data_IF_831979842035
#
_entry.id   IF_831979842035
#
_cell.length_a   1.000
_cell.length_b   1.000
_cell.length_c   1.000
_cell.angle_alpha   90.00
_cell.angle_beta   90.00
_cell.angle_gamma   90.00
#
_symmetry.space_group_name_H-M   'P 1'
#
loop_
_entity.id
_entity.type
_entity.pdbx_description
1 polymer ?
#
# COMPACT_ATOMS: atom_id res chain seq x y z
N UNK A 1 23.78 -10.81 -80.07
CA UNK A 1 24.76 -10.31 -79.19
C UNK A 1 23.09 -9.87 -78.47
N UNK A 2 22.12 -10.23 -77.07
CA UNK A 2 21.28 -9.95 -76.64
C UNK A 2 21.67 -9.96 -75.04
N UNK A 3 21.55 -8.49 -74.63
CA UNK A 3 21.89 -8.71 -73.00
C UNK A 3 20.20 -8.60 -72.09
N UNK A 4 20.58 -9.48 -71.56
CA UNK A 4 19.06 -10.16 -70.99
C UNK A 4 19.43 -9.36 -69.68
N UNK A 5 18.45 -8.11 -69.10
CA UNK A 5 18.55 -7.01 -67.46
C UNK A 5 18.03 -8.35 -66.88
N UNK A 6 18.64 -8.68 -65.91
CA UNK A 6 18.32 -8.79 -64.50
C UNK A 6 17.41 -8.30 -63.56
N UNK A 7 16.23 -7.80 -63.20
CA UNK A 7 15.77 -6.93 -62.36
C UNK A 7 15.51 -7.75 -60.66
N UNK A 8 16.08 -7.53 -60.10
CA UNK A 8 16.32 -8.18 -58.68
C UNK A 8 15.16 -7.44 -57.84
N UNK A 9 14.11 -8.08 -58.09
CA UNK A 9 13.28 -7.72 -56.81
C UNK A 9 13.56 -7.39 -55.48
N UNK A 10 13.48 -6.32 -54.90
CA UNK A 10 13.82 -6.45 -53.08
C UNK A 10 12.42 -6.73 -52.58
N UNK A 11 12.56 -8.14 -52.02
CA UNK A 11 11.41 -8.36 -51.26
C UNK A 11 11.37 -7.65 -50.15
N UNK A 12 10.62 -6.51 -49.73
CA UNK A 12 10.61 -6.42 -48.29
C UNK A 12 10.17 -6.68 -47.24
N UNK A 13 10.80 -7.21 -46.20
CA UNK A 13 10.29 -7.55 -45.02
C UNK A 13 9.79 -7.22 -44.21
N UNK A 14 9.02 -7.08 -44.31
CA UNK A 14 7.84 -6.45 -42.93
C UNK A 14 7.63 -7.64 -42.42
N UNK A 15 8.94 -7.50 -41.23
CA UNK A 15 8.22 -8.59 -40.05
C UNK A 15 8.60 -8.01 -38.39
N UNK A 16 7.88 -7.17 -38.17
CA UNK A 16 8.53 -6.54 -37.01
C UNK A 16 6.72 -6.37 -36.10
N UNK A 17 5.80 -6.80 -36.27
CA UNK A 17 4.39 -6.93 -35.76
C UNK A 17 4.15 -8.50 -34.92
N UNK A 18 4.63 -9.49 -35.54
CA UNK A 18 4.42 -10.83 -34.85
C UNK A 18 4.99 -10.41 -33.24
N UNK A 19 5.91 -10.37 -33.10
CA UNK A 19 7.09 -10.66 -31.72
C UNK A 19 6.28 -9.42 -30.62
N UNK A 20 5.55 -8.78 -31.38
CA UNK A 20 4.66 -7.40 -30.07
C UNK A 20 3.65 -7.80 -30.14
N UNK A 21 3.05 -9.26 -29.85
CA UNK A 21 2.13 -9.80 -29.23
C UNK A 21 2.03 -9.50 -27.98
N UNK A 22 1.33 -8.75 -27.05
CA UNK A 22 0.90 -7.73 -25.68
C UNK A 22 0.16 -9.46 -25.34
N UNK A 23 0.41 -10.20 -24.72
CA UNK A 23 -0.09 -11.13 -23.96
C UNK A 23 -1.34 -10.37 -23.55
N UNK A 24 -2.87 -11.29 -24.34
CA UNK A 24 -4.19 -10.84 -23.96
C UNK A 24 -4.49 -10.81 -22.43
N UNK A 25 -3.46 -11.73 -21.73
CA UNK A 25 -4.11 -12.04 -20.90
C UNK A 25 -3.42 -11.47 -19.39
N UNK A 26 -2.33 -10.26 -19.77
CA UNK A 26 -1.54 -9.79 -18.76
C UNK A 26 -2.50 -8.13 -18.69
N UNK A 27 -2.83 -7.69 -17.80
CA UNK A 27 -2.93 -6.24 -17.49
C UNK A 27 -2.05 -5.76 -16.97
N UNK A 28 -2.18 -4.48 -17.88
CA UNK A 28 -0.70 -3.32 -17.88
C UNK A 28 -1.24 -2.44 -16.60
N UNK A 29 -0.25 -2.02 -15.82
CA UNK A 29 -0.46 -0.58 -15.20
C UNK A 29 -1.30 0.19 -15.03
N UNK A 30 -1.21 0.37 -16.86
CA UNK A 30 -2.52 1.43 -17.42
C UNK A 30 -3.62 0.72 -17.32
N UNK A 31 -4.17 -0.07 -17.89
CA UNK A 31 -5.29 -0.41 -17.31
C UNK A 31 -5.99 -0.80 -16.50
N UNK A 32 -5.34 -0.30 -15.21
CA UNK A 32 -6.05 -0.05 -14.07
C UNK A 32 -7.01 0.99 -13.89
N UNK A 33 -6.54 1.95 -14.78
CA UNK A 33 -6.97 3.38 -14.62
C UNK A 33 -7.70 3.62 -15.67
N UNK A 34 -7.86 2.34 -16.23
CA UNK A 34 -8.99 2.85 -16.99
C UNK A 34 -10.17 2.26 -17.16
N UNK A 35 -11.03 2.14 -15.58
CA UNK A 35 -12.07 1.21 -15.51
C UNK A 35 -12.29 1.73 -13.52
N UNK A 36 -13.80 1.71 -13.57
CA UNK A 36 -13.75 1.66 -12.25
C UNK A 36 -13.89 1.11 -11.08
N UNK A 37 -13.99 -0.58 -12.09
CA UNK A 37 -13.74 -1.55 -11.11
C UNK A 37 -12.41 -1.80 -10.96
N UNK A 38 -10.91 -1.82 -12.01
CA UNK A 38 -9.78 -2.14 -11.84
C UNK A 38 -9.22 -0.99 -10.59
N UNK A 39 -9.65 0.31 -10.47
CA UNK A 39 -9.10 1.47 -9.71
C UNK A 39 -10.01 0.89 -7.98
N UNK A 40 -10.90 0.50 -8.09
CA UNK A 40 -11.47 0.20 -7.29
C UNK A 40 -10.64 -1.33 -6.16
N UNK A 41 -10.58 -1.88 -7.36
CA UNK A 41 -9.53 -3.55 -6.65
C UNK A 41 -8.56 -3.05 -6.31
N UNK A 42 -7.77 -2.06 -7.20
CA UNK A 42 -6.23 -1.25 -6.76
C UNK A 42 -6.61 -1.12 -5.14
N UNK A 43 -7.66 -0.34 -4.73
CA UNK A 43 -7.88 0.43 -3.57
C UNK A 43 -8.53 -1.24 -2.63
N UNK A 44 -9.02 -1.42 -2.58
CA UNK A 44 -9.30 -2.85 -1.57
C UNK A 44 -7.88 -3.86 -1.87
N UNK A 45 -7.17 -3.68 -2.45
CA UNK A 45 -6.06 -4.66 -2.58
C UNK A 45 -5.04 -3.76 -1.27
N UNK A 46 -5.16 -2.48 -1.49
CA UNK A 46 -4.32 -1.81 -0.04
C UNK A 46 -4.79 -2.03 0.99
N UNK A 47 -6.56 -2.41 1.86
CA UNK A 47 -6.70 -2.80 2.77
C UNK A 47 -6.47 -4.04 3.01
N UNK A 48 -6.16 -5.36 1.43
CA UNK A 48 -5.31 -6.41 2.26
C UNK A 48 -4.13 -6.39 3.23
N UNK A 49 -3.38 -5.42 3.00
CA UNK A 49 -2.20 -5.05 3.75
C UNK A 49 -2.08 -4.80 5.10
N UNK A 50 -3.66 -4.45 5.66
CA UNK A 50 -3.93 -4.37 6.96
C UNK A 50 -3.90 -6.00 7.66
N UNK A 51 -3.41 -5.91 8.73
CA UNK A 51 -3.30 -7.21 9.73
C UNK A 51 -4.12 -6.69 11.11
N UNK A 52 -4.69 -7.21 11.29
CA UNK A 52 -5.76 -7.39 12.69
C UNK A 52 -5.07 -8.48 13.52
N UNK A 53 -4.98 -8.17 14.84
CA UNK A 53 -4.76 -8.88 15.93
C UNK A 53 -5.51 -10.30 16.30
N UNK A 54 -6.82 -10.21 16.15
CA UNK A 54 -7.54 -11.14 15.95
C UNK A 54 -7.09 -12.04 15.12
N UNK A 55 -6.39 -11.73 13.55
CA UNK A 55 -6.57 -13.03 12.68
C UNK A 55 -5.71 -13.89 13.37
N UNK A 56 -4.78 -14.01 14.29
CA UNK A 56 -3.98 -14.58 15.37
C UNK A 56 -4.55 -14.76 16.53
N UNK A 57 -5.02 -16.26 17.09
CA UNK A 57 -5.63 -15.87 18.21
C UNK A 57 -4.79 -16.29 19.31
N UNK A 58 -3.08 -16.40 18.72
CA UNK A 58 -2.19 -16.39 19.42
C UNK A 58 -1.55 -15.11 19.99
N UNK A 59 -1.87 -14.18 19.53
CA UNK A 59 -1.72 -12.72 19.63
C UNK A 59 -2.43 -12.17 21.61
N UNK A 60 -3.44 -13.09 21.83
CA UNK A 60 -3.97 -12.50 22.99
C UNK A 60 -3.09 -13.32 24.04
N UNK A 61 -2.05 -13.97 23.79
CA UNK A 61 -1.08 -14.48 24.76
C UNK A 61 -0.13 -13.63 25.05
N UNK A 62 -0.09 -12.45 24.45
CA UNK A 62 1.14 -10.71 24.53
C UNK A 62 0.71 -10.69 26.02
N UNK A 63 -0.29 -11.11 26.53
CA UNK A 63 -0.80 -9.93 27.96
C UNK A 63 -0.46 -10.78 29.14
N UNK A 64 -0.05 -10.65 30.54
CA UNK A 64 -0.17 -11.52 31.59
C UNK A 64 -1.54 -12.54 31.73
N UNK A 65 -2.76 -11.90 31.06
CA UNK A 65 -3.86 -12.89 31.26
C UNK A 65 -4.09 -13.97 30.94
N UNK A 66 -3.23 -14.20 29.65
CA UNK A 66 -3.13 -15.28 29.21
C UNK A 66 -1.38 -15.50 28.93
N UNK A 67 -1.54 -17.24 28.71
CA UNK A 67 -0.36 -17.52 28.56
C UNK A 67 -0.57 -18.76 26.96
N UNK A 68 0.40 -18.78 26.11
CA UNK A 68 0.52 -19.65 25.18
C UNK A 68 1.17 -20.90 25.58
N UNK A 69 0.49 -22.20 25.27
CA UNK A 69 0.55 -23.40 25.39
C UNK A 69 1.95 -23.87 24.89
N UNK A 70 2.21 -23.06 23.57
CA UNK A 70 3.03 -23.98 22.38
C UNK A 70 4.27 -23.09 22.43
N UNK A 71 5.37 -23.97 22.72
CA UNK A 71 6.39 -23.61 23.30
C UNK A 71 7.35 -22.99 22.50
N UNK A 72 7.13 -23.09 21.13
CA UNK A 72 7.49 -22.54 19.86
C UNK A 72 6.76 -21.49 19.42
N UNK A 73 6.51 -20.70 19.50
CA UNK A 73 5.55 -19.31 19.37
C UNK A 73 6.55 -17.69 19.29
N UNK A 74 6.33 -16.91 18.54
CA UNK A 74 6.94 -15.77 18.60
C UNK A 74 6.44 -14.95 19.78
N UNK A 75 5.36 -15.33 20.42
CA UNK A 75 4.44 -14.72 21.54
C UNK A 75 5.25 -15.08 22.45
N UNK A 76 5.33 -16.44 22.96
CA UNK A 76 5.95 -16.61 24.03
C UNK A 76 7.27 -16.75 24.25
N UNK A 77 8.60 -15.92 23.18
CA UNK A 77 9.51 -15.94 22.97
C UNK A 77 9.95 -14.57 23.49
N UNK A 78 8.64 -13.39 23.22
CA UNK A 78 8.42 -12.18 23.25
C UNK A 78 7.64 -12.09 25.30
N UNK A 79 6.84 -12.96 25.16
CA UNK A 79 6.49 -12.60 26.82
C UNK A 79 8.11 -13.01 27.56
N UNK A 80 8.48 -14.54 27.00
CA UNK A 80 9.60 -14.90 27.90
C UNK A 80 11.01 -14.17 27.71
N UNK A 81 10.80 -12.43 27.06
CA UNK A 81 12.31 -11.88 26.76
C UNK A 81 12.75 -12.04 25.68
N UNK A 82 13.31 -13.38 25.00
CA UNK A 82 13.48 -14.32 23.82
C UNK A 82 13.80 -13.91 22.32
N UNK A 83 13.51 -12.02 22.72
CA UNK A 83 13.45 -11.52 20.93
C UNK A 83 14.37 -10.43 20.89
N UNK A 84 15.26 -10.31 20.16
CA UNK A 84 15.60 -9.05 19.50
C UNK A 84 15.93 -8.25 18.47
N UNK A 85 16.95 -7.78 17.69
CA UNK A 85 16.87 -7.29 16.38
C UNK A 85 17.63 -8.55 15.38
N UNK A 86 17.85 -9.62 15.55
CA UNK A 86 18.06 -10.57 14.91
C UNK A 86 16.90 -12.13 15.06
N UNK A 87 16.33 -11.51 16.18
CA UNK A 87 15.18 -12.69 16.42
C UNK A 87 13.64 -12.08 16.40
N UNK A 88 12.90 -11.52 15.57
CA UNK A 88 12.01 -10.52 15.30
C UNK A 88 11.13 -11.83 15.66
N UNK A 89 9.99 -11.02 15.89
CA UNK A 89 8.32 -11.55 16.12
C UNK A 89 7.56 -11.61 15.08
N UNK A 90 8.47 -12.57 14.07
CA UNK A 90 7.47 -13.32 13.68
C UNK A 90 7.39 -13.15 11.82
N UNK A 91 6.27 -12.62 12.37
CA UNK A 91 5.64 -12.00 10.91
C UNK A 91 6.24 -10.46 10.73
N UNK A 92 6.95 -10.68 9.75
CA UNK A 92 7.39 -9.61 8.96
C UNK A 92 6.39 -8.10 8.79
N UNK A 93 6.23 -7.90 9.97
CA UNK A 93 4.81 -6.74 9.84
C UNK A 93 5.63 -5.25 9.21
N UNK A 94 7.03 -5.43 9.25
CA UNK A 94 7.63 -4.05 8.58
C UNK A 94 7.85 -3.76 6.74
N UNK A 95 7.75 -5.27 6.27
CA UNK A 95 7.94 -5.42 4.63
C UNK A 95 6.12 -5.61 4.50
N UNK A 96 5.18 -5.86 5.44
CA UNK A 96 3.73 -5.83 4.67
C UNK A 96 3.63 -3.77 5.22
N UNK A 97 3.79 -3.52 6.05
CA UNK A 97 3.77 -2.34 6.06
C UNK A 97 4.14 -1.21 4.78
N UNK A 98 5.68 -1.57 4.56
CA UNK A 98 6.09 -0.24 3.39
C UNK A 98 5.37 -1.36 1.63
N UNK A 99 5.10 -2.21 2.18
CA UNK A 99 4.10 -2.73 0.87
C UNK A 99 3.17 -1.90 0.72
N UNK A 100 1.97 -1.65 1.73
CA UNK A 100 0.76 -1.42 1.62
C UNK A 100 0.99 0.30 1.40
N UNK A 101 2.47 1.04 2.15
CA UNK A 101 2.65 2.46 1.82
C UNK A 101 3.01 2.30 0.04
N UNK A 102 3.65 1.67 -0.26
CA UNK A 102 4.20 2.08 -2.07
C UNK A 102 2.95 1.47 -2.77
N UNK A 103 1.87 0.76 -2.47
CA UNK A 103 0.40 0.70 -2.72
C UNK A 103 -0.53 1.53 -2.74
N UNK A 104 0.09 2.81 -1.49
CA UNK A 104 -1.00 3.46 -1.32
C UNK A 104 -0.52 4.90 -2.25
N UNK A 105 0.62 5.02 -2.04
CA UNK A 105 1.30 6.38 -2.62
C UNK A 105 1.28 5.80 -4.48
N UNK A 106 0.99 4.47 -5.03
CA UNK A 106 0.56 4.40 -6.33
C UNK A 106 -0.24 4.63 -6.90
N UNK A 107 -1.38 3.98 -5.75
CA UNK A 107 -3.05 4.57 -6.22
C UNK A 107 -3.07 6.32 -5.91
N UNK A 108 -2.74 6.99 -5.24
CA UNK A 108 -2.57 8.24 -4.58
C UNK A 108 -2.08 9.07 -5.76
N UNK A 109 -0.85 8.65 -6.53
CA UNK A 109 -0.30 9.24 -7.87
C UNK A 109 -1.54 9.04 -8.78
N UNK A 110 -1.95 8.32 -8.98
CA UNK A 110 -2.08 7.15 -10.45
C UNK A 110 -4.23 8.06 -10.71
N UNK A 111 -4.89 7.42 -9.47
CA UNK A 111 -6.30 7.96 -9.49
C UNK A 111 -6.90 8.61 -10.48
N UNK A 112 -6.48 9.96 -10.36
CA UNK A 112 -6.72 11.15 -11.23
C UNK A 112 -6.45 10.77 -12.48
N UNK A 113 -6.19 9.68 -13.17
CA UNK A 113 -6.10 9.41 -14.47
C UNK A 113 -7.16 8.45 -15.48
N UNK A 114 -8.02 7.90 -14.37
CA UNK A 114 -9.19 7.18 -14.54
C UNK A 114 -9.99 8.47 -15.14
N UNK A 115 -11.05 8.51 -16.27
CA UNK A 115 -11.73 9.44 -16.64
C UNK A 115 -12.81 9.73 -16.00
N UNK A 116 -13.26 11.11 -16.34
CA UNK A 116 -14.58 11.50 -15.01
C UNK A 116 -15.78 10.75 -15.56
N UNK A 117 -15.70 10.54 -16.54
CA UNK A 117 -17.23 9.78 -17.20
C UNK A 117 -17.25 8.31 -16.32
N UNK A 118 -16.08 8.02 -15.98
CA UNK A 118 -15.93 6.42 -15.14
C UNK A 118 -16.08 6.84 -13.56
N UNK A 119 -15.09 7.58 -13.14
CA UNK A 119 -14.78 8.18 -11.72
C UNK A 119 -15.21 9.77 -11.57
N UNK A 120 -16.45 9.84 -10.62
CA UNK A 120 -16.05 11.29 -10.61
C UNK A 120 -15.27 11.66 -9.43
N UNK A 121 -15.26 13.36 -9.35
CA UNK A 121 -13.77 14.09 -9.13
C UNK A 121 -14.16 14.16 -7.30
N UNK A 122 -15.19 13.73 -7.12
CA UNK A 122 -15.81 13.48 -5.52
C UNK A 122 -15.51 11.95 -5.51
N UNK A 123 -15.83 11.08 -6.06
CA UNK A 123 -15.15 9.24 -5.90
C UNK A 123 -13.91 10.01 -5.96
N UNK A 124 -13.26 10.30 -6.63
CA UNK A 124 -11.49 10.18 -6.70
C UNK A 124 -10.73 10.68 -5.05
N UNK A 125 -11.51 11.57 -4.74
CA UNK A 125 -11.04 12.48 -4.04
C UNK A 125 -11.49 12.06 -2.51
N UNK A 126 -12.66 11.14 -2.57
CA UNK A 126 -12.90 10.09 -1.18
C UNK A 126 -11.92 9.35 -1.22
N UNK A 127 -11.71 8.09 -2.65
CA UNK A 127 -10.36 7.46 -2.26
C UNK A 127 -9.41 7.48 -2.30
N UNK A 128 -9.07 8.90 -2.31
CA UNK A 128 -7.58 9.47 -2.59
C UNK A 128 -7.38 9.31 -1.09
N UNK A 129 -8.28 10.01 -0.21
CA UNK A 129 -8.49 10.30 1.64
C UNK A 129 -8.20 8.85 2.16
N UNK A 130 -9.26 7.35 2.01
CA UNK A 130 -8.84 6.56 2.05
C UNK A 130 -7.70 5.75 2.25
N UNK A 131 -6.77 6.35 0.37
CA UNK A 131 -5.26 5.52 0.86
C UNK A 131 -4.79 6.43 1.67
N UNK A 132 -5.00 7.47 1.48
CA UNK A 132 -4.20 8.49 2.90
C UNK A 132 -4.33 8.50 4.51
N UNK A 133 -5.54 7.35 4.50
CA UNK A 133 -5.54 6.67 5.90
C UNK A 133 -5.06 5.60 6.22
N UNK A 134 -5.37 4.90 4.85
CA UNK A 134 -4.40 3.42 5.19
C UNK A 134 -3.26 3.27 5.34
N UNK A 135 -2.61 4.46 4.62
CA UNK A 135 -1.37 4.79 4.67
C UNK A 135 -0.48 5.60 6.01
N UNK A 136 -0.80 6.17 6.56
CA UNK A 136 -1.38 6.60 7.69
C UNK A 136 -1.19 5.85 8.78
N UNK A 137 -1.93 5.06 8.60
CA UNK A 137 -2.39 3.72 9.69
C UNK A 137 -1.18 3.12 9.41
N UNK A 138 -0.76 2.58 8.19
CA UNK A 138 0.49 1.36 8.29
C UNK A 138 2.16 2.65 8.80
N UNK A 139 2.32 3.81 9.06
CA UNK A 139 3.15 4.30 9.25
C UNK A 139 2.96 4.70 10.72
N UNK A 140 1.46 4.56 11.44
CA UNK A 140 1.17 4.63 13.08
C UNK A 140 1.79 3.68 13.41
N UNK A 141 1.41 2.44 12.80
CA UNK A 141 1.78 0.95 13.39
C UNK A 141 3.24 0.69 13.03
N UNK A 142 4.06 1.30 12.17
CA UNK A 142 5.37 0.93 12.37
C UNK A 142 6.08 1.83 13.44
N UNK A 143 5.38 3.17 13.67
CA UNK A 143 5.59 3.75 14.71
C UNK A 143 6.01 3.17 15.95
N UNK A 144 4.92 2.61 16.16
CA UNK A 144 4.19 1.76 17.89
C UNK A 144 4.62 0.50 17.77
N UNK A 145 5.09 -0.26 16.58
CA UNK A 145 6.07 -1.31 16.65
C UNK A 145 7.14 -1.63 16.36
N UNK A 146 7.84 -0.47 15.86
CA UNK A 146 9.48 -0.12 15.48
C UNK A 146 10.25 0.68 15.88
N UNK A 147 9.56 1.85 16.17
CA UNK A 147 10.02 3.33 16.12
C UNK A 147 10.07 3.93 15.05
N UNK A 148 10.94 4.91 15.45
CA UNK A 148 11.50 5.83 13.78
C UNK A 148 11.59 4.82 12.68
N UNK A 149 10.69 5.56 11.61
CA UNK A 149 10.46 4.80 10.23
C UNK A 149 11.45 5.81 9.23
N UNK A 150 11.23 5.23 8.13
CA UNK A 150 12.09 6.18 6.93
C UNK A 150 10.07 6.85 6.06
N UNK A 151 10.41 7.42 5.76
CA UNK A 151 9.01 8.40 4.68
C UNK A 151 9.36 8.10 4.02
N UNK A 152 8.27 7.79 2.82
CA UNK A 152 8.24 7.72 1.25
C UNK A 152 6.97 8.74 1.23
N UNK A 153 7.34 10.17 0.05
CA UNK A 153 6.13 10.62 -0.15
C UNK A 153 5.84 10.70 -1.56
N UNK A 154 6.66 9.60 -2.31
CA UNK A 154 6.34 9.01 -3.73
C UNK A 154 6.72 7.57 -3.78
N UNK A 155 6.16 6.55 -4.76
CA UNK A 155 6.59 5.73 -4.74
C UNK A 155 7.67 5.22 -5.22
N UNK A 156 8.25 4.29 -4.77
CA UNK A 156 9.93 4.16 -4.90
C UNK A 156 9.84 3.45 -6.80
N UNK A 157 10.65 3.63 -6.91
CA UNK A 157 11.46 3.23 -8.17
C UNK A 157 11.92 1.99 -8.33
N UNK A 158 11.85 0.86 -9.22
CA UNK A 158 12.24 -0.31 -9.23
C UNK A 158 14.09 0.00 -9.35
N UNK A 159 14.75 1.34 -9.66
CA UNK A 159 16.00 1.38 -9.53
C UNK A 159 16.26 2.09 -8.72
N UNK A 160 15.39 2.55 -7.46
CA UNK A 160 15.85 3.41 -6.40
C UNK A 160 17.03 3.30 -5.73
N UNK A 161 17.98 4.19 -5.86
CA UNK A 161 19.05 4.44 -4.63
C UNK A 161 18.52 4.49 -3.18
N UNK A 162 18.13 3.07 -2.34
CA UNK A 162 17.82 3.73 -0.77
C UNK A 162 19.10 3.81 0.33
N UNK A 163 20.21 4.33 -0.39
CA UNK A 163 21.47 4.29 0.62
C UNK A 163 21.17 5.89 1.43
N UNK A 164 20.29 6.69 0.48
CA UNK A 164 20.16 7.88 1.24
C UNK A 164 18.85 7.92 2.12
N UNK A 165 18.34 6.88 2.21
CA UNK A 165 16.68 6.78 3.10
C UNK A 165 17.26 6.39 4.68
N UNK A 166 16.71 7.70 5.43
CA UNK A 166 17.08 6.86 6.80
C UNK A 166 16.12 7.43 7.35
N UNK A 167 15.96 6.85 8.96
CA UNK A 167 14.70 6.85 9.73
C UNK A 167 14.81 8.51 10.25
N UNK A 168 13.42 8.89 9.62
CA UNK A 168 12.96 10.39 10.54
C UNK A 168 13.53 10.41 12.45
N UNK A 169 13.62 11.35 12.89
CA UNK A 169 13.32 11.51 14.71
C UNK A 169 11.79 11.23 14.72
N UNK A 170 11.64 11.30 15.90
CA UNK A 170 10.28 10.36 16.65
C UNK A 170 9.36 10.95 16.15
N UNK A 171 9.68 12.42 16.83
CA UNK A 171 8.50 13.71 16.61
C UNK A 171 8.16 14.32 15.18
N UNK A 172 9.45 13.82 14.24
CA UNK A 172 9.02 14.16 13.10
C UNK A 172 7.93 12.59 12.20
N UNK A 173 8.26 11.84 12.84
CA UNK A 173 7.00 10.29 12.11
C UNK A 173 6.08 10.76 13.09
N UNK A 174 5.79 11.28 14.32
CA UNK A 174 4.55 11.32 14.92
C UNK A 174 3.39 12.73 13.73
N UNK A 175 4.09 13.46 14.12
CA UNK A 175 3.79 14.67 12.89
C UNK A 175 3.25 14.42 11.77
N UNK A 176 4.18 13.58 11.12
CA UNK A 176 4.13 12.81 9.44
C UNK A 176 2.42 11.91 9.47
N UNK A 177 2.44 11.32 10.48
CA UNK A 177 1.36 10.39 10.59
C UNK A 177 -0.12 11.12 11.26
N UNK A 178 -0.10 12.44 12.11
CA UNK A 178 -0.83 13.58 12.21
C UNK A 178 -1.32 13.71 11.01
N UNK A 179 -0.20 14.50 10.31
CA UNK A 179 -0.58 15.43 9.11
C UNK A 179 -1.51 14.23 8.14
N UNK A 180 -1.23 13.13 7.82
CA UNK A 180 -1.64 12.14 7.01
C UNK A 180 -2.99 11.94 7.72
N UNK A 181 -3.55 11.85 8.26
CA UNK A 181 -4.74 11.53 9.02
C UNK A 181 -5.54 13.34 8.99
N UNK A 182 -5.05 14.29 9.54
CA UNK A 182 -5.53 15.60 9.32
C UNK A 182 -6.12 15.66 7.98
N UNK A 183 -5.32 15.21 6.69
CA UNK A 183 -5.60 15.27 5.50
C UNK A 183 -7.34 14.74 5.05
N UNK A 184 -7.32 14.03 5.81
CA UNK A 184 -8.35 13.36 5.64
C UNK A 184 -9.50 13.64 5.96
N UNK A 185 -9.90 14.34 7.24
CA UNK A 185 -10.49 14.92 8.48
C UNK A 185 -12.03 15.63 7.47
N UNK A 186 -11.60 16.14 6.41
CA UNK A 186 -12.58 17.22 5.96
C UNK A 186 -13.36 16.18 4.29
N UNK A 187 -13.17 15.14 4.44
CA UNK A 187 -13.20 14.26 3.18
C UNK A 187 -14.04 13.02 3.88
N UNK A 188 -13.20 11.91 4.57
CA UNK A 188 -13.99 11.14 4.89
C UNK A 188 -14.96 11.84 5.76
N UNK A 189 -16.43 10.52 6.08
CA UNK A 189 -17.59 10.57 6.62
C UNK A 189 -17.49 10.55 7.93
N UNK A 190 -18.24 11.14 8.68
CA UNK A 190 -18.47 10.61 9.96
C UNK A 190 -19.50 9.40 10.69
N UNK A 191 -20.09 8.52 9.40
CA UNK A 191 -20.51 7.43 9.30
C UNK A 191 -20.92 7.11 7.42
N UNK A 192 -20.90 5.87 7.77
CA UNK A 192 -21.09 5.24 6.46
C UNK A 192 -22.27 5.04 6.39
N UNK A 193 -23.34 5.66 5.47
CA UNK A 193 -24.59 5.19 5.38
C UNK A 193 -24.98 4.22 4.68
N UNK A 194 -24.29 3.56 3.36
CA UNK A 194 -24.03 1.83 3.32
C UNK A 194 -23.67 0.72 3.26
N UNK A 195 -24.60 -0.08 3.85
CA UNK A 195 -23.96 -1.34 4.20
C UNK A 195 -22.69 -1.89 3.53
N UNK A 196 -22.70 -1.48 1.78
CA UNK A 196 -21.65 -2.10 1.34
C UNK A 196 -20.05 -1.33 1.55
N UNK A 197 -20.40 -0.19 2.61
CA UNK A 197 -18.84 0.36 2.84
C UNK A 197 -18.78 0.72 4.22
N UNK A 198 -19.13 -0.41 5.12
CA UNK A 198 -19.12 -1.31 6.59
C UNK A 198 -17.56 -1.23 6.07
N UNK A 199 -16.23 -1.25 7.31
CA UNK A 199 -15.04 -1.35 7.69
C UNK A 199 -14.51 -0.41 6.98
N UNK A 200 -14.62 0.84 6.21
CA UNK A 200 -14.24 1.65 5.20
C UNK A 200 -13.69 2.69 6.91
N UNK A 201 -12.47 3.42 6.65
CA UNK A 201 -12.27 4.63 7.24
C UNK A 201 -13.39 5.69 7.32
N UNK A 202 -13.33 5.82 8.68
CA UNK A 202 -14.47 7.19 8.70
C UNK A 202 -13.63 8.43 9.92
N UNK A 203 -14.11 9.83 9.55
CA UNK A 203 -13.34 10.56 10.32
C UNK A 203 -12.96 10.59 11.29
N UNK A 204 -13.86 9.65 12.25
CA UNK A 204 -13.69 9.25 14.09
C UNK A 204 -12.47 8.38 13.98
N UNK A 205 -12.16 7.28 12.96
CA UNK A 205 -10.95 6.97 13.09
C UNK A 205 -9.68 7.42 12.52
N UNK A 206 -9.77 8.39 12.07
CA UNK A 206 -8.22 9.10 11.77
C UNK A 206 -8.15 10.56 12.87
N UNK A 207 -8.78 10.77 13.81
CA UNK A 207 -9.09 11.16 14.86
C UNK A 207 -8.27 10.53 15.90
N UNK A 208 -9.12 8.83 16.31
CA UNK A 208 -8.56 8.54 17.19
C UNK A 208 -7.10 8.01 16.59
N UNK A 209 -6.55 7.65 15.55
CA UNK A 209 -4.99 7.62 15.27
C UNK A 209 -4.53 8.70 15.85
N UNK A 210 -4.62 9.89 15.19
CA UNK A 210 -4.26 11.15 15.71
C UNK A 210 -3.83 10.74 17.22
N UNK A 211 -5.33 11.15 18.04
CA UNK A 211 -4.82 10.95 19.18
C UNK A 211 -3.96 9.52 20.15
N UNK A 212 -4.15 9.23 19.67
CA UNK A 212 -3.27 7.72 19.77
C UNK A 212 -1.95 7.97 19.74
N UNK A 213 -1.25 8.58 18.30
CA UNK A 213 -0.41 9.30 18.16
C UNK A 213 0.63 10.30 18.55
N UNK A 214 -0.19 11.14 19.32
CA UNK A 214 0.13 12.24 20.20
C UNK A 214 0.40 11.81 21.47
N UNK A 215 -0.35 10.57 22.04
CA UNK A 215 0.40 10.18 23.97
C UNK A 215 1.20 9.12 22.85
N UNK A 216 1.98 8.73 22.65
CA UNK A 216 3.31 7.91 22.65
C UNK A 216 4.33 9.27 22.76
#
# INVERSE_FOLDING_TARGET
MAVGLLSAGIIGVSSCDYLDQKPENLKTTDMIWETRVEAEAYLYNIYGYIWLSTDDPVVFGFADETSCVFSNTNVRNMVEGNWGPSNTLGDNKWSAAYRGIQKALVFEQNIDRVPEGVLSTDLKTQYKAESRFLRGWFYWNLLRLYGPFVIFEKPAEQDEDFNNYVRRPFDECVEYVCGLMESTLNVLPDVWTSTAYLGRPTRGAALAVISQARLL
#
